data_IF_059435161550
#
_entry.id   IF_059435161550
#
_cell.length_a   1.000
_cell.length_b   1.000
_cell.length_c   1.000
_cell.angle_alpha   90.00
_cell.angle_beta   90.00
_cell.angle_gamma   90.00
#
_symmetry.space_group_name_H-M   'P 1'
#
loop_
_entity.id
_entity.type
_entity.pdbx_description
1 polymer ?
#
# COMPACT_ATOMS: atom_id res chain seq x y z
N UNK A 1 -20.18 20.21 27.05
CA UNK A 1 -18.54 20.10 26.29
C UNK A 1 -18.22 18.84 25.24
N UNK A 2 -18.52 19.25 23.65
CA UNK A 2 -18.23 18.67 22.86
C UNK A 2 -17.07 17.16 22.99
N UNK A 3 -15.91 17.32 23.79
CA UNK A 3 -15.19 16.63 24.03
C UNK A 3 -14.12 16.97 22.63
N UNK A 4 -13.08 16.55 23.62
CA UNK A 4 -11.48 16.95 22.14
C UNK A 4 -10.93 15.34 21.86
N UNK A 5 -10.72 15.70 20.71
CA UNK A 5 -9.99 14.27 19.81
C UNK A 5 -8.43 13.83 20.48
N UNK A 6 -8.39 12.91 21.00
CA UNK A 6 -6.73 12.44 21.16
C UNK A 6 -6.19 11.59 20.41
N UNK A 7 -4.62 10.79 19.98
CA UNK A 7 -3.88 11.03 18.99
C UNK A 7 -3.23 9.71 19.72
N UNK A 8 -3.09 8.45 19.07
CA UNK A 8 -2.40 7.68 19.41
C UNK A 8 -1.23 7.08 18.05
N UNK A 9 0.16 7.83 18.32
CA UNK A 9 1.02 7.24 17.37
C UNK A 9 1.35 5.81 17.27
N UNK A 10 1.52 5.21 16.28
CA UNK A 10 1.48 3.32 15.70
C UNK A 10 3.12 3.56 15.68
N UNK A 11 3.55 2.41 16.78
CA UNK A 11 5.13 1.77 16.36
C UNK A 11 5.31 1.33 14.85
N UNK A 12 4.23 0.74 13.94
CA UNK A 12 3.83 0.35 13.58
C UNK A 12 3.09 0.88 12.24
N UNK A 13 2.98 1.14 11.00
CA UNK A 13 2.12 1.05 10.34
C UNK A 13 0.94 0.14 9.98
N UNK A 14 -0.40 0.71 9.89
CA UNK A 14 -1.66 -0.38 9.80
C UNK A 14 -2.19 -0.15 8.95
N UNK A 15 -2.87 -0.87 7.97
CA UNK A 15 -3.84 -0.76 6.98
C UNK A 15 -5.36 -0.59 7.68
N UNK A 16 -5.54 0.67 6.77
CA UNK A 16 -7.23 0.78 7.45
C UNK A 16 -7.92 -0.53 6.14
N UNK A 17 -8.76 -0.83 7.39
CA UNK A 17 -9.63 -2.18 7.54
C UNK A 17 -10.87 -2.15 6.09
N UNK A 18 -11.24 -0.92 5.92
CA UNK A 18 -12.38 -0.25 5.01
C UNK A 18 -11.46 -0.21 3.85
N UNK A 19 -9.98 0.13 3.29
CA UNK A 19 -9.69 0.69 2.51
C UNK A 19 -8.73 -0.79 1.87
N UNK A 20 -8.87 -1.76 2.51
CA UNK A 20 -7.67 -2.91 1.99
C UNK A 20 -7.90 -3.17 0.11
N UNK A 21 -9.06 -3.29 -0.25
CA UNK A 21 -9.53 -3.59 -1.30
C UNK A 21 -8.80 -2.50 -2.19
N UNK A 22 -9.44 -1.21 -1.78
CA UNK A 22 -8.66 0.18 -2.45
C UNK A 22 -6.86 0.31 -2.54
N UNK A 23 -6.15 -0.31 -1.48
CA UNK A 23 -4.80 -0.51 -1.51
C UNK A 23 -4.51 -1.27 -2.15
N UNK A 24 -5.11 -2.55 -2.38
CA UNK A 24 -4.89 -3.64 -3.08
C UNK A 24 -5.05 -2.81 -4.50
N UNK A 25 -6.02 -2.64 -4.92
CA UNK A 25 -6.21 -1.53 -6.41
C UNK A 25 -4.93 -0.64 -6.80
N UNK A 26 -4.79 -0.01 -5.91
CA UNK A 26 -3.61 1.15 -6.34
C UNK A 26 -2.45 0.20 -6.23
N UNK A 27 -1.99 -0.17 -6.08
CA UNK A 27 -0.60 -0.87 -5.67
C UNK A 27 -0.59 -1.90 -6.95
N UNK A 28 -1.70 -2.54 -7.74
CA UNK A 28 -1.64 -3.04 -8.85
C UNK A 28 -1.82 -2.09 -9.62
N UNK A 29 -2.07 -0.98 -9.69
CA UNK A 29 -2.06 0.03 -10.89
C UNK A 29 -0.49 0.83 -10.95
N UNK A 30 0.00 1.39 -9.91
CA UNK A 30 1.55 1.51 -10.08
C UNK A 30 2.43 0.84 -9.96
N UNK A 31 3.83 1.36 -10.04
CA UNK A 31 4.88 0.64 -10.25
C UNK A 31 5.54 0.59 -9.07
N UNK A 32 5.39 -0.93 -8.61
CA UNK A 32 5.81 -1.06 -6.86
C UNK A 32 7.63 -0.34 -6.71
N UNK A 33 8.47 0.01 -7.22
CA UNK A 33 9.54 0.21 -7.74
C UNK A 33 10.14 2.09 -7.55
N UNK A 34 9.08 2.00 -8.82
CA UNK A 34 9.00 4.46 -8.84
C UNK A 34 7.67 4.62 -8.21
N UNK A 35 6.81 3.84 -7.52
CA UNK A 35 5.18 4.80 -7.79
C UNK A 35 4.75 5.21 -8.76
N UNK A 36 5.05 5.42 -10.08
CA UNK A 36 4.69 5.98 -11.04
C UNK A 36 3.59 4.77 -11.39
N UNK A 37 2.26 5.26 -12.50
CA UNK A 37 1.23 4.43 -12.75
C UNK A 37 1.80 3.48 -13.48
N UNK A 38 1.51 2.30 -13.93
CA UNK A 38 2.67 1.24 -14.92
C UNK A 38 2.40 1.74 -16.08
N UNK A 39 1.48 2.52 -16.45
CA UNK A 39 1.27 2.69 -18.11
C UNK A 39 0.87 4.21 -18.07
N UNK A 40 0.96 4.48 -19.39
CA UNK A 40 0.69 6.48 -19.15
C UNK A 40 -0.44 6.55 -20.24
N UNK A 41 -1.55 7.32 -19.91
CA UNK A 41 -2.16 7.79 -20.87
C UNK A 41 -2.04 8.52 -22.13
N UNK A 42 -0.61 8.70 -22.48
CA UNK A 42 -0.16 9.56 -23.27
C UNK A 42 0.27 7.82 -24.77
N UNK A 43 0.43 7.03 -24.03
CA UNK A 43 1.25 5.68 -24.71
C UNK A 43 0.24 4.80 -24.96
N UNK A 44 -0.98 5.10 -24.03
CA UNK A 44 -2.51 4.02 -24.33
C UNK A 44 -3.89 4.68 -24.75
N UNK A 45 -4.12 4.96 -25.24
CA UNK A 45 -5.11 5.64 -25.66
C UNK A 45 -6.45 5.05 -25.25
N UNK A 46 -6.67 3.49 -24.94
CA UNK A 46 -7.56 3.15 -24.44
C UNK A 46 -7.91 3.20 -22.83
N UNK A 47 -6.97 3.82 -22.09
CA UNK A 47 -6.65 4.17 -21.06
C UNK A 47 -6.76 6.01 -20.69
N UNK A 48 -6.26 6.67 -21.64
CA UNK A 48 -6.93 8.00 -22.30
C UNK A 48 -8.22 8.07 -22.33
N UNK A 49 -9.16 7.69 -23.07
CA UNK A 49 -10.44 7.93 -22.93
C UNK A 49 -10.96 7.16 -22.11
N UNK A 50 -10.77 6.12 -21.30
CA UNK A 50 -11.39 6.06 -19.41
C UNK A 50 -11.12 7.38 -19.11
N UNK A 51 -10.19 7.91 -19.14
CA UNK A 51 -10.18 9.08 -18.10
C UNK A 51 -10.51 10.48 -18.29
N UNK A 52 -10.86 10.25 -20.02
CA UNK A 52 -11.34 11.63 -20.37
C UNK A 52 -12.81 11.41 -20.58
N UNK A 53 -13.74 9.81 -20.83
CA UNK A 53 -14.90 10.09 -20.74
C UNK A 53 -15.55 9.72 -19.28
N UNK A 54 -14.90 8.79 -18.17
CA UNK A 54 -15.08 8.34 -17.32
C UNK A 54 -14.93 9.63 -16.06
N UNK A 55 -16.28 10.65 -15.54
CA UNK A 55 -16.40 11.68 -14.82
C UNK A 55 -16.15 10.99 -13.38
N UNK A 56 -16.88 10.10 -12.90
CA UNK A 56 -17.12 9.40 -11.87
C UNK A 56 -15.76 9.30 -11.24
N UNK A 57 -14.98 9.48 -10.12
CA UNK A 57 -13.78 9.16 -9.74
C UNK A 57 -13.49 7.50 -9.57
N UNK A 58 -14.59 6.81 -8.77
CA UNK A 58 -15.08 5.96 -7.87
C UNK A 58 -14.72 5.26 -9.64
N UNK A 59 -15.70 5.07 -10.42
CA UNK A 59 -15.78 4.38 -11.47
C UNK A 59 -14.57 4.21 -12.30
N UNK A 60 -14.14 5.58 -12.16
CA UNK A 60 -12.32 5.47 -13.21
C UNK A 60 -11.11 4.66 -12.69
N UNK A 61 -11.32 4.88 -11.35
CA UNK A 61 -10.16 4.06 -10.62
C UNK A 61 -10.62 2.44 -10.68
N UNK A 62 -11.90 1.92 -10.76
CA UNK A 62 -11.78 0.62 -11.29
C UNK A 62 -11.28 0.67 -12.90
N UNK A 63 -12.41 0.91 -13.73
CA UNK A 63 -11.68 1.04 -15.15
C UNK A 63 -10.21 1.03 -15.40
N UNK A 64 -9.49 1.85 -14.84
CA UNK A 64 -8.32 2.33 -15.22
C UNK A 64 -7.41 0.66 -14.12
N UNK A 65 -7.37 0.29 -13.31
CA UNK A 65 -7.53 -0.60 -12.69
C UNK A 65 -7.57 -2.22 -12.99
N UNK A 66 -8.46 -1.94 -13.71
CA UNK A 66 -8.99 -3.26 -14.72
C UNK A 66 -8.06 -3.52 -15.82
N UNK A 67 -7.64 -2.26 -16.54
CA UNK A 67 -6.71 -2.34 -17.86
C UNK A 67 -4.98 -2.66 -17.70
N UNK A 68 -4.97 -1.51 -15.98
CA UNK A 68 -3.45 -1.57 -15.83
C UNK A 68 -2.60 -3.06 -14.99
N UNK A 69 -3.92 -3.52 -14.24
CA UNK A 69 -3.04 -4.67 -13.62
C UNK A 69 -3.09 -6.19 -14.50
N UNK A 70 -3.33 -6.10 -15.94
CA UNK A 70 -2.87 -6.94 -16.53
C UNK A 70 -1.09 -6.89 -16.96
N UNK A 71 -0.80 -5.72 -16.55
CA UNK A 71 0.48 -4.92 -16.69
C UNK A 71 1.65 -5.21 -15.93
N UNK A 72 2.80 -6.16 -16.21
CA UNK A 72 3.36 -7.37 -15.24
C UNK A 72 5.03 -6.24 -15.51
N UNK A 73 5.44 -5.39 -15.91
CA UNK A 73 6.37 -4.36 -16.06
C UNK A 73 5.85 -3.42 -16.05
N UNK A 74 6.97 -2.04 -15.52
CA UNK A 74 6.80 -0.58 -15.63
C UNK A 74 7.12 0.38 -17.18
N UNK A 75 6.43 0.16 -17.73
CA UNK A 75 6.97 1.35 -19.29
C UNK A 75 7.37 1.98 -18.74
N UNK A 76 8.75 1.86 -19.78
CA UNK A 76 9.67 2.80 -20.26
C UNK A 76 9.23 3.68 -21.61
N UNK A 77 9.76 4.85 -21.61
CA UNK A 77 9.76 5.51 -22.66
C UNK A 77 10.48 5.06 -23.81
N UNK A 78 9.62 5.06 -25.31
CA UNK A 78 10.63 4.88 -26.54
C UNK A 78 11.87 5.92 -26.38
N UNK A 79 13.25 5.14 -26.90
CA UNK A 79 13.79 6.02 -27.17
C UNK A 79 13.90 6.58 -28.04
N UNK A 80 14.46 7.79 -28.70
CA UNK A 80 14.63 7.77 -30.08
C UNK A 80 15.40 7.43 -30.28
N UNK A 81 15.19 6.59 -32.02
CA UNK A 81 16.60 6.11 -32.62
C UNK A 81 17.71 6.63 -32.80
N UNK A 82 18.72 6.58 -32.88
CA UNK A 82 20.45 7.42 -32.87
C UNK A 82 19.96 7.63 -34.41
N UNK A 83 19.81 8.56 -35.11
CA UNK A 83 19.43 8.75 -36.33
C UNK A 83 18.33 9.20 -36.71
N UNK A 84 17.46 9.16 -35.88
CA UNK A 84 15.88 9.69 -36.32
C UNK A 84 15.60 11.34 -36.60
N UNK A 85 15.38 11.98 -38.11
CA UNK A 85 15.09 12.83 -38.96
C UNK A 85 15.29 14.33 -36.98
N UNK A 86 15.29 15.41 -37.52
CA UNK A 86 14.88 16.35 -36.68
C UNK A 86 13.61 16.60 -36.73
N UNK A 87 12.59 16.39 -35.94
CA UNK A 87 11.33 16.85 -35.86
C UNK A 87 10.97 18.44 -36.34
N UNK A 88 9.49 18.40 -37.41
CA UNK A 88 9.87 19.53 -38.11
C UNK A 88 9.60 21.08 -36.93
N UNK A 89 10.20 22.04 -37.34
CA UNK A 89 10.60 23.84 -36.47
C UNK A 89 8.83 23.40 -35.46
N UNK A 90 9.38 23.46 -34.66
CA UNK A 90 8.26 23.59 -33.18
C UNK A 90 7.54 22.49 -32.90
N UNK A 91 7.78 21.36 -33.11
CA UNK A 91 6.89 19.93 -32.63
C UNK A 91 8.10 19.73 -31.20
N UNK A 92 7.98 19.11 -30.11
CA UNK A 92 8.61 18.46 -29.15
C UNK A 92 8.19 17.02 -28.85
N UNK A 93 9.08 16.52 -29.11
CA UNK A 93 8.65 15.05 -28.51
C UNK A 93 8.18 14.66 -27.62
N UNK A 94 6.34 13.92 -27.64
CA UNK A 94 5.91 13.66 -26.20
C UNK A 94 6.70 13.36 -25.23
N UNK A 95 6.57 14.22 -23.95
CA UNK A 95 7.30 13.96 -22.64
C UNK A 95 7.22 12.65 -22.17
N UNK A 96 7.77 11.49 -22.45
CA UNK A 96 7.90 10.32 -21.90
C UNK A 96 7.41 10.11 -20.47
N UNK A 97 6.42 9.34 -20.52
CA UNK A 97 6.11 8.69 -18.59
C UNK A 97 7.26 7.95 -17.57
N UNK A 98 8.25 8.22 -18.53
CA UNK A 98 9.60 7.63 -17.55
C UNK A 98 9.28 6.55 -16.69
N UNK A 99 8.67 5.88 -16.80
CA UNK A 99 8.71 4.09 -16.27
C UNK A 99 10.53 3.72 -16.24
N UNK A 100 10.22 2.84 -15.08
CA UNK A 100 11.83 2.31 -14.73
C UNK A 100 11.89 0.76 -15.70
N UNK A 101 11.11 0.35 -16.04
CA UNK A 101 11.31 -0.98 -16.44
C UNK A 101 11.02 -2.03 -15.68
N UNK A 102 10.99 -2.23 -14.63
CA UNK A 102 10.99 -2.78 -12.95
C UNK A 102 9.70 -4.25 -13.78
N UNK A 103 10.02 -5.06 -13.56
CA UNK A 103 8.91 -5.92 -12.90
C UNK A 103 7.54 -5.85 -11.89
N UNK A 104 6.83 -6.18 -11.96
CA UNK A 104 5.51 -5.47 -11.25
C UNK A 104 5.05 -6.88 -10.82
N UNK A 105 4.87 -7.57 -9.61
CA UNK A 105 4.40 -8.41 -8.92
C UNK A 105 2.73 -8.06 -8.88
N UNK A 106 2.20 -9.80 -8.86
CA UNK A 106 0.95 -9.84 -8.46
C UNK A 106 0.46 -9.62 -7.23
N UNK A 107 -0.74 -9.00 -6.88
CA UNK A 107 -0.97 -8.57 -5.24
C UNK A 107 -1.97 -9.63 -4.91
N UNK A 108 -2.29 -10.35 -3.70
CA UNK A 108 -2.67 -11.65 -3.53
C UNK A 108 -3.13 -10.75 -1.75
N UNK A 109 -4.43 -11.01 -1.46
CA UNK A 109 -4.92 -10.57 -0.27
C UNK A 109 -5.19 -11.85 0.23
N UNK A 110 -4.37 -11.88 1.75
CA UNK A 110 -4.62 -12.76 2.64
C UNK A 110 -5.17 -12.23 4.08
N UNK A 111 -6.30 -12.58 4.66
CA UNK A 111 -6.90 -11.50 5.82
C UNK A 111 -6.30 -10.16 5.71
N UNK A 112 -5.82 -9.93 6.66
CA UNK A 112 -5.24 -8.27 6.67
C UNK A 112 -4.52 -7.79 6.16
N UNK A 113 -3.92 -9.07 5.27
CA UNK A 113 -2.21 -8.54 4.61
C UNK A 113 -2.23 -8.68 3.30
N UNK A 114 -1.21 -7.76 2.65
CA UNK A 114 -1.14 -8.22 1.02
C UNK A 114 0.19 -8.48 0.51
N UNK A 115 0.02 -9.90 0.17
CA UNK A 115 1.32 -9.95 -0.27
C UNK A 115 1.79 -9.63 -2.02
N UNK A 116 3.03 -9.66 -2.26
CA UNK A 116 3.57 -9.24 -3.59
C UNK A 116 4.24 -11.02 -4.19
N UNK A 117 3.77 -11.15 -5.16
CA UNK A 117 3.87 -12.57 -6.23
C UNK A 117 4.65 -12.32 -7.59
N UNK A 118 5.93 -12.26 -7.58
CA UNK A 118 6.05 -12.58 -9.04
C UNK A 118 6.58 -13.78 -9.39
N UNK A 119 6.02 -13.57 -10.85
CA UNK A 119 5.96 -15.14 -11.81
C UNK A 119 7.16 -15.20 -11.50
N UNK A 120 7.35 -16.25 -11.67
CA UNK A 120 8.74 -17.18 -11.88
C UNK A 120 9.64 -17.25 -13.38
N UNK A 121 10.79 -16.88 -13.43
CA UNK A 121 11.62 -16.99 -14.74
C UNK A 121 11.41 -18.12 -15.52
N UNK A 122 11.03 -18.07 -16.34
CA UNK A 122 11.08 -19.35 -17.26
C UNK A 122 12.45 -19.37 -18.13
N UNK A 123 13.10 -20.59 -17.88
CA UNK A 123 14.32 -20.79 -18.71
C UNK A 123 13.93 -21.06 -20.11
N UNK A 124 14.95 -20.64 -21.15
CA UNK A 124 14.80 -20.86 -22.84
C UNK A 124 14.60 -22.64 -23.59
N UNK A 125 14.40 -23.49 -22.40
CA UNK A 125 13.64 -24.74 -22.66
C UNK A 125 12.14 -24.54 -21.73
N UNK A 126 11.70 -23.65 -21.44
CA UNK A 126 10.62 -23.15 -20.66
C UNK A 126 10.05 -23.94 -19.69
N UNK A 127 11.19 -24.60 -19.05
CA UNK A 127 10.84 -24.66 -17.70
C UNK A 127 11.27 -23.40 -16.67
N UNK A 128 10.58 -23.81 -15.19
CA UNK A 128 10.95 -22.78 -14.42
C UNK A 128 12.51 -22.63 -13.41
N UNK A 129 12.90 -21.94 -13.79
CA UNK A 129 14.18 -21.38 -13.33
C UNK A 129 14.45 -21.41 -12.07
N UNK A 130 15.02 -22.49 -11.22
CA UNK A 130 15.68 -22.08 -10.06
C UNK A 130 15.87 -20.93 -9.98
N UNK A 131 17.23 -20.47 -10.70
CA UNK A 131 17.95 -19.54 -10.43
C UNK A 131 17.28 -17.96 -10.74
N UNK A 132 16.64 -17.91 -11.65
CA UNK A 132 15.70 -16.56 -12.22
C UNK A 132 14.47 -16.66 -11.62
N UNK A 133 14.55 -16.41 -9.67
CA UNK A 133 14.15 -15.53 -9.17
C UNK A 133 14.52 -14.28 -9.34
N UNK A 134 13.87 -13.41 -10.51
CA UNK A 134 14.29 -11.82 -11.16
C UNK A 134 14.30 -11.48 -9.33
N UNK A 135 15.66 -11.23 -8.70
CA UNK A 135 15.54 -10.91 -7.99
C UNK A 135 15.97 -9.11 -8.17
N UNK A 136 14.75 -8.00 -7.41
CA UNK A 136 15.22 -6.41 -7.58
C UNK A 136 17.00 -6.55 -7.22
N UNK A 137 17.92 -5.97 -7.65
CA UNK A 137 19.30 -5.68 -7.89
C UNK A 137 19.69 -5.69 -6.13
N UNK A 138 19.88 -6.37 -5.49
CA UNK A 138 20.81 -6.33 -4.53
C UNK A 138 21.99 -5.15 -4.27
N UNK A 139 21.46 -3.81 -4.35
CA UNK A 139 22.47 -2.80 -3.79
C UNK A 139 23.34 -3.35 -3.10
N UNK A 140 25.11 -3.76 -2.90
CA UNK A 140 25.90 -4.30 -2.30
C UNK A 140 25.72 -5.72 -1.43
N UNK A 141 25.89 -6.57 -2.61
CA UNK A 141 27.57 -7.56 -2.22
C UNK A 141 27.07 -8.29 -1.04
N UNK A 142 25.93 -8.87 -0.21
CA UNK A 142 26.01 -9.74 0.95
C UNK A 142 25.19 -10.86 0.60
N UNK A 143 25.39 -11.86 0.43
CA UNK A 143 24.41 -12.85 0.12
C UNK A 143 23.77 -13.24 1.63
N UNK A 144 22.56 -13.00 1.43
CA UNK A 144 21.31 -13.35 2.57
C UNK A 144 21.11 -14.62 2.22
N UNK A 145 20.68 -15.77 3.44
CA UNK A 145 20.57 -17.06 3.32
C UNK A 145 19.16 -17.06 2.01
N UNK A 146 18.81 -18.62 1.73
CA UNK A 146 17.78 -18.39 0.67
C UNK A 146 16.63 -18.50 1.40
N UNK A 147 15.92 -17.71 1.40
CA UNK A 147 14.17 -17.23 1.87
C UNK A 147 13.65 -18.72 0.60
N UNK A 148 12.61 -19.43 1.42
CA UNK A 148 11.36 -20.13 0.40
C UNK A 148 10.87 -19.72 -0.37
N UNK A 149 10.63 -19.93 -1.03
CA UNK A 149 10.72 -19.73 -3.26
C UNK A 149 9.16 -19.09 -3.45
N UNK A 150 8.36 -19.27 -2.27
CA UNK A 150 6.56 -19.38 -2.47
C UNK A 150 6.31 -18.01 -1.57
N UNK A 151 6.92 -17.59 -0.86
CA UNK A 151 6.22 -15.99 -0.25
C UNK A 151 7.28 -15.13 -0.56
N UNK A 152 7.58 -14.50 -1.26
CA UNK A 152 8.24 -13.00 -1.74
C UNK A 152 7.41 -11.58 -0.65
N UNK A 153 6.95 -12.18 0.42
CA UNK A 153 6.44 -10.91 1.43
C UNK A 153 7.13 -10.20 0.80
N UNK A 154 6.07 -8.95 0.66
CA UNK A 154 6.77 -7.02 0.51
C UNK A 154 7.50 -7.26 1.76
N UNK A 155 8.86 -7.32 1.52
CA UNK A 155 10.24 -7.04 2.45
C UNK A 155 9.49 -6.56 4.01
N UNK A 156 9.76 -7.51 4.57
CA UNK A 156 9.92 -6.96 6.47
C UNK A 156 9.61 -5.31 6.59
N UNK A 157 8.15 -5.30 7.15
CA UNK A 157 8.03 -3.46 6.76
C UNK A 157 6.81 -3.43 5.90
N UNK A 158 5.92 -3.90 5.36
CA UNK A 158 5.65 -4.05 4.20
C UNK A 158 4.22 -2.79 4.12
N UNK A 159 3.77 -2.98 5.41
CA UNK A 159 3.08 -1.06 5.33
C UNK A 159 3.27 0.27 5.37
N UNK A 160 4.31 0.20 6.09
CA UNK A 160 5.24 1.74 6.01
C UNK A 160 6.10 1.94 4.54
N UNK A 161 6.48 0.80 3.98
CA UNK A 161 6.76 0.68 2.07
C UNK A 161 5.61 0.93 1.67
N UNK A 162 4.38 0.85 1.61
CA UNK A 162 3.43 0.86 0.49
C UNK A 162 2.84 2.24 1.17
N UNK A 163 3.03 2.48 2.27
CA UNK A 163 2.82 4.23 2.91
C UNK A 163 3.74 4.95 1.92
N UNK A 164 4.96 4.75 1.82
CA UNK A 164 6.42 5.28 1.42
C UNK A 164 5.91 5.70 -0.11
N UNK A 165 5.54 4.25 -0.41
CA UNK A 165 5.30 4.64 -2.46
C UNK A 165 4.40 5.03 -2.54
N UNK A 166 2.74 5.42 -1.60
CA UNK A 166 1.95 6.02 -1.56
C UNK A 166 2.10 7.61 -1.53
N UNK A 167 2.93 7.91 -1.00
CA UNK A 167 3.64 9.31 -0.78
C UNK A 167 4.51 9.92 -2.18
N UNK A 168 5.04 8.77 -2.81
CA UNK A 168 5.64 9.14 -4.25
C UNK A 168 5.11 9.32 -5.63
N UNK A 169 3.63 8.56 -5.32
CA UNK A 169 2.88 8.74 -6.67
C UNK A 169 2.96 10.01 -6.94
N UNK A 170 3.19 10.54 -8.21
CA UNK A 170 2.88 11.93 -9.03
C UNK A 170 1.55 12.32 -9.22
N UNK A 171 1.25 13.27 -8.77
CA UNK A 171 -0.04 14.38 -8.49
C UNK A 171 -0.65 14.07 -10.14
N UNK A 172 -0.28 13.80 -11.07
CA UNK A 172 -1.22 13.75 -12.72
C UNK A 172 -1.62 12.16 -12.82
N UNK A 173 -0.75 10.86 -11.85
CA UNK A 173 -0.99 10.14 -12.08
C UNK A 173 -2.07 9.19 -10.93
N UNK A 174 -2.17 10.55 -9.96
CA UNK A 174 -3.49 10.42 -9.02
C UNK A 174 -4.62 10.60 -9.55
N UNK A 175 -4.67 11.81 -10.33
CA UNK A 175 -5.77 12.74 -11.06
C UNK A 175 -5.95 11.20 -12.37
N UNK A 176 -5.19 10.91 -12.90
CA UNK A 176 -5.80 9.60 -13.82
C UNK A 176 -6.53 8.56 -12.86
N UNK A 177 -5.98 8.14 -11.89
CA UNK A 177 -6.47 6.91 -10.89
C UNK A 177 -7.96 7.26 -10.61
N UNK A 178 -8.46 8.50 -10.54
CA UNK A 178 -9.57 9.42 -9.82
C UNK A 178 -9.00 9.49 -8.66
N UNK A 179 -8.21 10.13 -7.92
CA UNK A 179 -7.46 10.00 -6.45
C UNK A 179 -7.76 11.50 -6.27
N UNK A 180 -7.79 11.97 -5.39
CA UNK A 180 -7.44 13.30 -4.71
C UNK A 180 -5.78 13.74 -3.93
N UNK A 181 -5.35 14.64 -4.53
CA UNK A 181 -3.93 15.11 -3.43
C UNK A 181 -4.89 15.48 -2.02
N UNK A 182 -5.89 16.49 -2.39
CA UNK A 182 -6.00 17.41 -1.00
C UNK A 182 -7.11 16.85 0.09
N UNK A 183 -7.85 15.83 -0.63
CA UNK A 183 -8.82 15.24 0.07
C UNK A 183 -9.17 13.79 0.26
N UNK A 184 -8.07 13.45 -0.61
CA UNK A 184 -8.19 11.52 -0.41
C UNK A 184 -6.71 11.08 -1.01
N UNK A 185 -5.66 11.52 -0.56
CA UNK A 185 -4.38 10.93 -1.08
C UNK A 185 -4.10 9.39 -0.48
N UNK A 186 -3.47 8.93 -1.44
CA UNK A 186 -3.84 7.17 -1.32
C UNK A 186 -3.12 6.80 0.22
N UNK A 187 -1.91 7.94 0.72
CA UNK A 187 -1.28 7.11 1.66
C UNK A 187 -1.76 7.37 3.11
N UNK A 188 -3.09 8.22 3.03
CA UNK A 188 -4.15 8.18 4.17
C UNK A 188 -4.78 6.73 4.51
N UNK A 189 -4.77 5.69 3.59
CA UNK A 189 -5.78 4.60 3.68
C UNK A 189 -4.66 3.99 4.42
N UNK A 190 -3.38 4.31 4.88
CA UNK A 190 -2.39 3.61 5.94
C UNK A 190 -2.05 4.36 7.21
N UNK A 191 -2.34 4.07 8.39
CA UNK A 191 -2.76 4.46 9.58
C UNK A 191 -1.64 4.41 10.41
N UNK A 192 -0.70 5.55 10.88
CA UNK A 192 0.58 5.72 11.38
C UNK A 192 0.03 7.28 12.72
N UNK A 193 -1.41 7.01 12.71
CA UNK A 193 -1.68 7.58 14.11
C UNK A 193 -2.98 7.43 13.76
N UNK A 194 -3.70 6.91 14.90
CA UNK A 194 -4.75 6.56 14.92
C UNK A 194 -5.42 7.51 16.06
N UNK A 195 -6.62 8.40 15.25
CA UNK A 195 -7.60 9.07 16.08
C UNK A 195 -8.51 8.60 17.45
N UNK A 196 -8.39 8.85 18.50
CA UNK A 196 -8.78 8.70 19.49
C UNK A 196 -10.36 9.58 19.95
N UNK A 197 -11.08 8.78 19.67
CA UNK A 197 -12.57 9.45 20.10
C UNK A 197 -12.88 10.32 21.33
N UNK A 198 -13.70 11.61 21.92
CA UNK A 198 -13.66 11.71 23.21
C UNK A 198 -14.74 11.28 24.04
N UNK A 199 -14.69 11.32 24.99
CA UNK A 199 -15.61 10.87 26.13
C UNK A 199 -16.91 10.77 25.71
N UNK A 200 -17.78 11.49 25.26
CA UNK A 200 -19.20 11.88 24.34
C UNK A 200 -19.60 11.06 23.57
N UNK A 201 -18.25 10.18 22.48
CA UNK A 201 -18.62 9.01 21.86
C UNK A 201 -18.16 7.74 22.26
N UNK A 202 -17.72 7.82 23.86
CA UNK A 202 -17.56 6.53 24.59
C UNK A 202 -17.91 6.83 25.84
N UNK A 203 -19.44 6.39 26.04
CA UNK A 203 -19.69 6.70 27.67
C UNK A 203 -19.26 5.99 28.98
N UNK A 204 -18.92 6.00 29.60
CA UNK A 204 -18.52 5.43 30.70
C UNK A 204 -20.37 5.29 31.73
N UNK A 205 -20.60 4.22 32.01
CA UNK A 205 -22.06 3.78 32.54
C UNK A 205 -21.42 4.12 34.71
N UNK A 206 -21.76 4.52 35.64
CA UNK A 206 -21.71 4.73 36.98
C UNK A 206 -22.88 3.69 37.41
N UNK A 207 -22.62 2.73 37.99
CA UNK A 207 -23.23 2.02 39.04
C UNK A 207 -23.32 2.30 40.60
N UNK A 208 -24.60 2.25 41.31
CA UNK A 208 -24.39 2.07 42.84
C UNK A 208 -23.76 3.47 43.17
N UNK A 209 -24.04 4.83 42.80
CA UNK A 209 -23.60 6.22 43.13
C UNK A 209 -22.35 6.69 42.81
N UNK A 210 -21.62 5.68 41.24
CA UNK A 210 -20.55 6.03 41.76
C UNK A 210 -19.07 4.69 42.69
N UNK A 211 -20.37 3.75 43.01
CA UNK A 211 -18.92 3.01 43.59
C UNK A 211 -18.30 2.06 42.63
N UNK A 212 -19.32 1.75 41.40
CA UNK A 212 -18.69 0.71 40.06
C UNK A 212 -19.18 1.83 39.15
N UNK A 213 -17.83 1.71 38.10
CA UNK A 213 -17.69 1.93 37.00
C UNK A 213 -17.72 1.18 35.67
N UNK A 214 -18.29 1.24 34.97
CA UNK A 214 -18.19 0.76 33.60
C UNK A 214 -17.92 0.99 32.98
N UNK A 215 -16.51 0.67 31.41
CA UNK A 215 -16.34 1.52 30.60
C UNK A 215 -16.82 1.38 29.42
N UNK A 216 -16.88 2.36 28.31
CA UNK A 216 -17.39 1.97 26.79
C UNK A 216 -16.41 0.76 26.69
N UNK A 217 -16.99 0.03 25.87
CA UNK A 217 -16.21 -1.05 24.69
C UNK A 217 -15.22 -0.67 23.74
N UNK A 218 -15.49 0.67 23.46
CA UNK A 218 -13.88 1.37 22.53
C UNK A 218 -13.58 1.92 23.24
N UNK A 219 -13.45 2.21 24.23
CA UNK A 219 -12.17 2.30 25.77
C UNK A 219 -11.51 0.88 26.12
N UNK A 220 -12.39 0.13 25.93
CA UNK A 220 -11.36 -1.41 26.30
C UNK A 220 -10.79 -2.01 25.15
N UNK A 221 -11.28 -1.73 24.27
CA UNK A 221 -10.37 -1.99 22.55
C UNK A 221 -9.45 -0.76 22.50
N UNK A 222 -9.86 1.00 22.75
CA UNK A 222 -8.31 1.12 22.41
C UNK A 222 -7.27 0.46 23.41
N UNK A 223 -7.57 0.49 24.83
CA UNK A 223 -6.53 -0.05 25.79
C UNK A 223 -5.82 -1.49 24.92
N UNK A 224 -6.44 -2.26 24.78
CA UNK A 224 -5.58 -3.35 24.07
C UNK A 224 -5.10 -2.75 22.92
N UNK A 225 -5.19 -1.86 22.22
CA UNK A 225 -4.33 -1.36 21.01
C UNK A 225 -3.52 -0.51 21.15
N UNK A 226 -3.16 0.27 22.44
CA UNK A 226 -2.54 0.58 23.31
C UNK A 226 -1.27 -0.51 24.30
N UNK A 227 -1.72 -1.56 24.41
CA UNK A 227 -0.65 -2.44 24.89
C UNK A 227 -0.27 -3.33 23.99
N UNK A 228 -0.86 -3.37 22.64
CA UNK A 228 -0.14 -4.53 21.76
C UNK A 228 0.66 -3.11 20.88
N UNK A 229 0.30 -1.99 20.90
CA UNK A 229 1.55 -0.94 20.77
C UNK A 229 2.89 -1.02 21.25
N UNK A 230 2.69 -0.40 22.82
CA UNK A 230 3.99 -0.80 23.41
C UNK A 230 4.83 -1.62 23.75
N UNK A 231 4.51 -3.00 23.60
CA UNK A 231 4.77 -4.50 23.48
C UNK A 231 5.38 -4.42 21.97
N UNK A 232 4.58 -4.02 20.94
CA UNK A 232 6.02 -4.08 19.55
C UNK A 232 6.83 -3.54 19.62
N UNK A 233 6.62 -1.81 20.16
CA UNK A 233 7.69 -0.94 20.50
C UNK A 233 8.71 -1.36 21.46
N UNK A 234 8.22 -2.12 22.20
CA UNK A 234 9.58 -2.55 23.35
C UNK A 234 10.15 -3.72 22.25
N UNK A 235 9.52 -4.42 22.28
CA UNK A 235 10.45 -5.76 21.48
C UNK A 235 10.92 -5.12 20.16
N UNK A 236 10.89 -4.00 19.72
CA UNK A 236 11.69 -3.26 18.75
C UNK A 236 12.74 -3.06 19.42
N UNK A 237 13.05 -2.58 20.45
CA UNK A 237 14.11 -1.78 20.96
C UNK A 237 15.15 -2.69 21.63
N UNK A 238 14.59 -3.89 22.07
CA UNK A 238 15.03 -4.95 22.81
C UNK A 238 15.63 -5.83 21.71
N UNK A 239 15.37 -5.38 20.39
CA UNK A 239 16.32 -6.07 18.75
C UNK A 239 15.79 -7.79 19.18
N UNK A 240 14.05 -7.74 19.33
CA UNK A 240 14.24 -8.72 19.48
C UNK A 240 13.70 -9.95 17.34
N UNK A 241 13.53 -11.49 17.29
CA UNK A 241 14.18 -11.69 16.19
C UNK A 241 12.43 -10.90 15.20
N UNK A 242 13.02 -11.83 14.18
CA UNK A 242 12.12 -10.90 13.14
C UNK A 242 10.60 -11.65 12.81
N UNK A 243 10.59 -12.60 13.39
CA UNK A 243 9.47 -13.60 13.18
C UNK A 243 8.59 -13.05 14.32
N UNK A 244 9.25 -12.54 15.37
CA UNK A 244 8.04 -11.98 17.06
C UNK A 244 7.99 -10.87 16.69
N UNK A 245 8.29 -9.83 16.13
CA UNK A 245 7.73 -9.05 15.35
C UNK A 245 7.15 -8.52 14.50
N UNK A 246 7.12 -9.11 13.89
CA UNK A 246 5.90 -9.62 12.86
C UNK A 246 4.29 -10.36 12.86
N UNK A 247 4.59 -10.75 14.40
CA UNK A 247 3.67 -11.61 14.87
C UNK A 247 3.03 -10.24 15.69
N UNK A 248 3.85 -9.76 16.67
CA UNK A 248 3.37 -8.38 17.05
C UNK A 248 3.05 -7.47 16.30
N UNK A 249 3.19 -6.93 15.20
CA UNK A 249 2.65 -6.41 14.03
C UNK A 249 1.40 -7.12 13.59
N UNK A 250 1.46 -8.30 13.67
CA UNK A 250 -0.19 -8.82 12.80
C UNK A 250 -1.13 -8.39 13.83
N UNK A 251 -0.64 -8.72 15.41
CA UNK A 251 -1.84 -8.49 16.10
C UNK A 251 -2.10 -7.00 16.30
N UNK A 252 -1.24 -5.72 16.33
CA UNK A 252 -1.68 -4.53 16.38
C UNK A 252 -2.56 -4.21 15.53
N UNK A 253 -2.42 -4.81 13.84
CA UNK A 253 -3.36 -4.48 12.82
C UNK A 253 -4.96 -5.28 13.19
N UNK A 254 -4.72 -6.05 13.60
CA UNK A 254 -5.92 -6.81 13.89
C UNK A 254 -6.86 -6.06 14.97
N UNK A 255 -6.13 -5.75 16.32
CA UNK A 255 -6.59 -4.85 17.07
C UNK A 255 -7.16 -3.63 16.39
N UNK A 256 -6.84 -3.21 15.99
CA UNK A 256 -6.60 -1.72 15.07
C UNK A 256 -8.06 -1.79 13.97
N UNK A 257 -8.04 -3.39 13.34
CA UNK A 257 -8.82 -3.82 12.23
C UNK A 257 -10.25 -3.67 12.96
N UNK A 258 -10.15 -4.32 13.88
CA UNK A 258 -11.38 -5.16 14.96
C UNK A 258 -12.33 -3.68 15.81
N UNK A 259 -11.25 -2.88 16.33
CA UNK A 259 -11.52 -1.53 16.64
C UNK A 259 -12.24 -0.80 15.41
N UNK A 260 -12.27 -0.52 14.26
CA UNK A 260 -12.82 0.23 13.45
C UNK A 260 -14.38 -0.91 12.74
N UNK A 261 -14.05 -2.29 12.43
CA UNK A 261 -15.23 -3.19 11.31
C UNK A 261 -14.69 -4.66 12.38
N UNK A 262 -15.94 -4.68 12.87
CA UNK A 262 -15.60 -6.35 13.78
C UNK A 262 -16.03 -7.53 13.01
N UNK A 263 -17.09 -6.76 11.97
CA UNK A 263 -17.36 -8.25 10.87
C UNK A 263 -16.20 -8.57 9.87
N UNK A 264 -15.39 -8.52 10.43
CA UNK A 264 -13.95 -9.43 9.44
C UNK A 264 -13.91 -10.82 9.12
N UNK A 265 -15.03 -11.22 9.70
CA UNK A 265 -14.83 -12.85 9.70
C UNK A 265 -15.75 -13.32 7.96
#
# INVERSE_FOLDING_TARGET
CPGHFGHIELSRAVFHVGFLIKVKKILESICVKCGKLKVSPHMDKALADKVRFIRDPKKRLQAVHAQVKTKNTCEVDEQPEEGADPLPDGEERPAGHGGCGAPQPQIRKEGLKLFAVYAKGKDEDGEPDPGRSRRPHAEHGRSLPPIPSHLHQLTRNSNLKVHQLFQRIPDADLLTLGLSKTEAHPSWMILTVLPVPPPPVRPSIAVDGGAMRGEDDLTYKLAEIIRANQSLRKFEEEGAPAHVIAEFETLLQWHCATYMDNDIA
#
